data_IF_963909679070
#
_entry.id   IF_963909679070
#
_cell.length_a   1.000
_cell.length_b   1.000
_cell.length_c   1.000
_cell.angle_alpha   90.00
_cell.angle_beta   90.00
_cell.angle_gamma   90.00
#
_symmetry.space_group_name_H-M   'P 1'
#
loop_
_entity.id
_entity.type
_entity.pdbx_description
1 polymer ?
#
# COMPACT_ATOMS: atom_id res chain seq x y z
N UNK A 1 29.06 16.22 -1.75
CA UNK A 1 28.22 15.86 -2.09
C UNK A 1 26.82 15.39 -1.45
N UNK A 2 26.56 16.00 -0.09
CA UNK A 2 25.62 15.40 0.86
C UNK A 2 24.38 16.24 0.74
N UNK A 3 24.13 17.52 0.13
CA UNK A 3 22.82 17.98 -0.20
C UNK A 3 22.10 17.55 -1.14
N UNK A 4 22.58 17.10 -2.22
CA UNK A 4 21.98 16.55 -3.77
C UNK A 4 21.11 15.90 -3.59
N UNK A 5 21.80 14.45 -2.52
CA UNK A 5 21.71 13.39 -2.33
C UNK A 5 19.91 13.04 -0.85
N UNK A 6 20.16 14.29 -0.27
CA UNK A 6 19.32 14.30 0.64
C UNK A 6 17.96 14.61 0.05
N UNK A 7 18.27 15.99 -0.81
CA UNK A 7 17.01 16.46 -1.86
C UNK A 7 16.10 15.55 -2.66
N UNK A 8 16.91 14.14 -2.99
CA UNK A 8 16.47 13.58 -4.13
C UNK A 8 15.65 12.38 -3.24
N UNK A 9 16.20 12.36 -1.91
CA UNK A 9 15.97 11.07 -1.02
C UNK A 9 14.19 11.50 -0.42
N UNK A 10 14.24 13.04 -0.12
CA UNK A 10 13.46 13.66 -0.01
C UNK A 10 12.17 13.01 -0.84
N UNK A 11 12.31 14.12 -1.77
CA UNK A 11 11.38 13.78 -3.40
C UNK A 11 10.74 12.39 -3.26
N UNK A 12 12.26 11.87 -3.38
CA UNK A 12 11.61 9.90 -3.77
C UNK A 12 10.90 9.32 -2.46
N UNK A 13 10.50 9.78 -1.25
CA UNK A 13 9.76 9.39 -0.07
C UNK A 13 8.72 10.14 -0.53
N UNK A 14 8.79 11.55 -0.52
CA UNK A 14 7.50 12.05 -1.11
C UNK A 14 6.53 11.56 -2.23
N UNK A 15 7.08 11.17 -3.62
CA UNK A 15 6.85 10.18 -4.43
C UNK A 15 5.67 9.38 -3.76
N UNK A 16 6.48 8.32 -3.12
CA UNK A 16 6.65 6.72 -2.62
C UNK A 16 5.19 7.07 -2.23
N UNK A 17 5.13 8.23 -0.60
CA UNK A 17 4.04 8.03 -0.17
C UNK A 17 2.61 8.71 -0.60
N UNK A 18 2.72 9.60 -1.97
CA UNK A 18 1.66 10.15 -2.57
C UNK A 18 0.88 8.68 -3.32
N UNK A 19 1.80 8.41 -4.25
CA UNK A 19 1.40 6.73 -5.04
C UNK A 19 0.88 6.01 -4.19
N UNK A 20 1.45 5.86 -3.10
CA UNK A 20 0.60 4.50 -2.26
C UNK A 20 -0.45 5.03 -1.53
N UNK A 21 -0.89 6.45 -1.02
CA UNK A 21 -2.00 7.01 -0.66
C UNK A 21 -3.20 6.69 -1.82
N UNK A 22 -3.08 7.34 -3.25
CA UNK A 22 -3.46 6.84 -3.88
C UNK A 22 -3.96 5.81 -4.75
N UNK A 23 -3.54 4.61 -4.64
CA UNK A 23 -3.39 3.04 -5.00
C UNK A 23 -4.22 2.93 -3.66
N UNK A 24 -4.31 2.92 -2.49
CA UNK A 24 -4.86 2.77 -0.75
C UNK A 24 -6.77 3.68 -1.29
N UNK A 25 -6.63 4.55 -1.95
CA UNK A 25 -7.96 5.34 -2.10
C UNK A 25 -8.55 4.62 -3.34
N UNK A 26 -7.66 4.57 -4.52
CA UNK A 26 -8.28 3.73 -5.23
C UNK A 26 -8.75 2.17 -5.37
N UNK A 27 -8.09 1.37 -4.23
CA UNK A 27 -8.36 0.04 -3.73
C UNK A 27 -9.36 -0.17 -3.02
N UNK A 28 -9.51 1.22 -1.92
CA UNK A 28 -11.04 1.53 -1.17
C UNK A 28 -11.83 1.57 -2.36
N UNK A 29 -12.24 2.56 -3.57
CA UNK A 29 -13.25 2.14 -4.18
C UNK A 29 -13.55 1.68 -4.73
N UNK A 30 -12.73 0.21 -5.49
CA UNK A 30 -12.57 -0.77 -6.19
C UNK A 30 -13.19 -1.72 -5.08
N UNK A 31 -13.19 -1.88 -4.27
CA UNK A 31 -13.20 -2.86 -2.81
C UNK A 31 -14.74 -2.82 -2.79
N UNK A 32 -15.62 -1.54 -2.57
CA UNK A 32 -16.78 -1.28 -2.69
C UNK A 32 -17.61 -1.25 -3.80
N UNK A 33 -17.07 -0.64 -4.86
CA UNK A 33 -17.62 -2.03 -6.25
C UNK A 33 -17.17 -2.80 -6.47
N UNK A 34 -16.94 -3.65 -5.77
CA UNK A 34 -16.70 -5.43 -5.61
C UNK A 34 -15.88 -5.44 -6.97
N UNK A 35 -14.83 -4.75 -7.67
CA UNK A 35 -13.97 -4.85 -9.06
C UNK A 35 -12.35 -5.41 -8.23
N UNK A 36 -12.82 -7.17 -8.21
CA UNK A 36 -11.64 -7.46 -7.65
C UNK A 36 -10.30 -7.10 -8.82
N UNK A 37 -10.87 -7.36 -9.98
CA UNK A 37 -9.26 -7.26 -10.98
C UNK A 37 -8.83 -5.86 -10.11
N UNK A 38 -9.41 -4.47 -10.42
CA UNK A 38 -8.93 -3.50 -9.73
C UNK A 38 -8.22 -3.40 -8.15
N UNK A 39 -9.31 -4.12 -7.46
CA UNK A 39 -8.42 -4.77 -6.23
C UNK A 39 -6.81 -5.30 -5.96
N UNK A 40 -6.91 -6.02 -7.24
CA UNK A 40 -5.58 -6.62 -7.23
C UNK A 40 -4.43 -6.00 -8.32
N UNK A 41 -4.97 -4.89 -8.91
CA UNK A 41 -4.02 -4.29 -9.54
C UNK A 41 -3.42 -3.08 -8.73
N UNK A 42 -4.14 -2.47 -7.74
CA UNK A 42 -3.82 -1.51 -6.40
C UNK A 42 -2.85 -2.04 -5.47
N UNK A 43 -3.83 -3.73 -5.15
CA UNK A 43 -2.45 -4.71 -4.49
C UNK A 43 -0.95 -5.10 -4.86
N UNK A 44 -1.01 -4.90 -6.15
CA UNK A 44 0.18 -5.19 -6.66
C UNK A 44 0.98 -4.49 -6.76
N UNK A 45 0.41 -2.88 -6.69
CA UNK A 45 0.81 -1.67 -6.60
C UNK A 45 1.58 -1.39 -5.40
N UNK A 46 0.97 -1.59 -4.44
CA UNK A 46 1.06 -1.35 -3.09
C UNK A 46 2.46 -2.46 -2.97
N UNK A 47 2.12 -3.70 -2.89
CA UNK A 47 2.99 -5.33 -2.44
C UNK A 47 4.68 -4.41 -2.19
N UNK A 48 5.34 -4.21 -3.67
CA UNK A 48 6.83 -3.73 -3.45
C UNK A 48 6.74 -2.44 -2.53
N UNK A 49 6.11 -1.67 -2.11
CA UNK A 49 6.07 -0.75 -0.98
C UNK A 49 5.77 -1.03 -0.21
N UNK A 50 5.18 -2.00 0.82
CA UNK A 50 5.21 -2.90 1.89
C UNK A 50 6.50 -3.56 1.90
N UNK A 51 7.31 -3.82 1.28
CA UNK A 51 8.24 -4.76 1.12
C UNK A 51 9.34 -4.08 1.56
N UNK A 52 9.77 -2.82 0.86
CA UNK A 52 10.47 -1.95 1.29
C UNK A 52 10.76 -1.43 2.46
N UNK A 53 9.61 -0.60 3.11
CA UNK A 53 9.53 -0.38 4.19
C UNK A 53 10.10 -1.24 5.33
N UNK A 54 9.76 -2.84 4.70
CA UNK A 54 9.62 -3.46 6.14
C UNK A 54 8.68 -3.35 6.64
N UNK A 55 7.43 -3.26 6.37
CA UNK A 55 6.00 -3.60 7.30
C UNK A 55 5.87 -5.08 7.74
N UNK A 56 6.45 -5.56 8.61
CA UNK A 56 6.21 -7.33 8.37
C UNK A 56 4.86 -7.84 8.77
N UNK A 57 4.13 -6.98 9.59
CA UNK A 57 2.89 -7.06 9.78
C UNK A 57 1.58 -6.64 8.48
N UNK A 58 2.07 -6.62 7.51
CA UNK A 58 1.65 -5.99 6.18
C UNK A 58 2.17 -7.00 5.06
N UNK A 59 3.06 -7.66 5.13
CA UNK A 59 3.26 -8.89 4.11
C UNK A 59 3.19 -10.00 3.80
N UNK A 60 2.39 -10.52 4.81
CA UNK A 60 1.15 -11.62 4.36
C UNK A 60 -0.21 -11.32 4.05
N UNK A 61 -0.49 -9.90 4.35
CA UNK A 61 -1.68 -9.57 4.53
C UNK A 61 -2.05 -8.86 2.67
N UNK A 62 -0.68 -8.19 2.11
CA UNK A 62 -0.92 -7.71 0.64
C UNK A 62 -0.50 -8.91 -0.64
N UNK A 63 0.02 -9.96 -0.08
CA UNK A 63 -0.02 -10.73 -0.74
C UNK A 63 -1.20 -11.83 -0.59
N UNK A 64 -1.95 -11.98 0.27
CA UNK A 64 -3.35 -12.86 0.25
C UNK A 64 -4.66 -11.94 -0.44
N UNK A 65 -4.57 -10.56 -0.22
CA UNK A 65 -4.98 -9.85 -0.97
C UNK A 65 -4.89 -9.97 -2.16
N UNK A 66 -4.03 -9.91 -2.78
CA UNK A 66 -3.39 -9.36 -3.88
C UNK A 66 -3.87 -11.22 -4.60
N UNK A 67 -3.44 -12.57 -4.04
CA UNK A 67 -4.13 -13.64 -4.62
C UNK A 67 -5.58 -13.77 -4.39
N UNK A 68 -6.21 -13.69 -3.55
CA UNK A 68 -8.01 -13.68 -3.81
C UNK A 68 -8.48 -12.70 -4.38
N UNK A 69 -7.95 -11.60 -4.84
CA UNK A 69 -8.88 -10.97 -5.23
C UNK A 69 -8.62 -11.39 -7.01
N UNK A 70 -7.15 -11.86 -7.07
CA UNK A 70 -6.56 -11.94 -8.57
C UNK A 70 -7.75 -13.67 -8.95
N UNK A 71 -7.51 -14.50 -7.80
CA UNK A 71 -8.23 -15.82 -8.37
C UNK A 71 -9.46 -15.99 -7.69
N UNK A 72 -10.33 -14.37 -7.07
CA UNK A 72 -11.48 -14.73 -6.46
C UNK A 72 -11.99 -16.17 -5.93
N UNK A 73 -11.09 -15.96 -4.83
CA UNK A 73 -11.23 -16.75 -3.92
C UNK A 73 -11.02 -16.54 -2.72
N UNK A 74 -11.61 -17.42 -1.95
CA UNK A 74 -11.42 -16.46 -0.13
C UNK A 74 -12.17 -14.68 -0.14
N UNK A 75 -12.93 -14.83 -0.85
CA UNK A 75 -13.30 -13.40 -0.79
C UNK A 75 -14.19 -13.15 0.09
N UNK A 76 -14.43 -13.60 0.99
CA UNK A 76 -15.12 -13.63 2.56
C UNK A 76 -13.74 -13.53 3.83
N UNK A 77 -12.32 -13.26 3.28
CA UNK A 77 -11.60 -12.98 4.24
C UNK A 77 -11.16 -11.24 3.36
N UNK A 78 -11.34 -10.78 1.96
CA UNK A 78 -10.62 -9.56 1.64
C UNK A 78 -11.69 -8.24 2.97
N UNK A 79 -12.43 -8.24 3.35
CA UNK A 79 -12.82 -7.18 3.79
C UNK A 79 -12.05 -7.14 5.09
N UNK A 80 -11.39 -8.20 5.78
CA UNK A 80 -10.44 -8.00 7.50
C UNK A 80 -9.17 -7.77 6.38
N UNK A 81 -8.87 -8.20 5.54
CA UNK A 81 -7.78 -7.68 4.42
C UNK A 81 -7.42 -6.42 4.46
N UNK A 82 -8.32 -5.60 3.76
CA UNK A 82 -8.97 -4.23 3.80
C UNK A 82 -8.69 -3.65 4.90
N UNK A 83 -9.35 -4.18 5.32
CA UNK A 83 -9.35 -3.46 7.26
C UNK A 83 -8.00 -3.14 7.85
N UNK A 84 -7.18 -4.38 7.65
CA UNK A 84 -6.02 -4.00 8.25
C UNK A 84 -4.93 -3.35 7.25
N UNK A 85 -4.84 -2.84 6.51
CA UNK A 85 -4.22 -2.25 5.13
C UNK A 85 -4.71 -0.99 5.25
N UNK A 86 -5.89 -0.50 5.76
CA UNK A 86 -6.77 0.77 5.62
C UNK A 86 -6.25 0.98 7.02
N UNK A 87 -5.84 0.49 8.50
CA UNK A 87 -5.63 0.62 9.45
C UNK A 87 -4.12 1.51 9.95
N UNK A 88 -3.35 0.27 8.82
CA UNK A 88 -1.97 0.38 9.31
C UNK A 88 -0.79 1.50 8.12
N UNK A 89 -1.32 0.96 6.93
CA UNK A 89 -0.63 2.00 5.95
C UNK A 89 -0.98 3.63 6.04
N UNK A 90 -2.05 4.29 6.70
CA UNK A 90 -1.94 5.50 6.79
C UNK A 90 -0.84 5.56 8.07
N UNK A 91 -1.07 5.30 9.18
CA UNK A 91 0.28 5.13 10.05
C UNK A 91 1.52 5.43 9.96
N UNK A 92 1.91 4.32 8.66
CA UNK A 92 3.36 4.07 8.49
C UNK A 92 3.50 5.27 7.24
N UNK A 93 2.88 5.51 6.41
CA UNK A 93 2.66 6.91 5.16
C UNK A 93 3.19 8.01 6.69
N UNK A 94 2.06 8.11 7.60
CA UNK A 94 2.58 9.54 8.24
C UNK A 94 4.33 9.98 8.84
N UNK A 95 4.30 8.48 9.58
CA UNK A 95 5.88 8.25 9.87
C UNK A 95 6.92 8.44 9.09
N UNK A 96 6.30 8.54 8.03
CA UNK A 96 7.84 8.18 6.63
C UNK A 96 7.69 9.65 6.24
N UNK A 97 6.42 10.62 6.51
CA UNK A 97 6.56 12.17 6.00
C UNK A 97 7.37 12.75 7.69
N UNK A 98 6.93 12.51 8.55
CA UNK A 98 7.63 13.16 9.69
C UNK A 98 9.36 13.11 10.09
N UNK A 99 9.95 11.64 8.88
CA UNK A 99 11.20 11.74 8.26
C UNK A 99 11.59 12.38 7.67
N UNK A 100 10.13 13.31 6.50
CA UNK A 100 11.40 14.54 5.37
C UNK A 100 11.69 15.61 6.03
N UNK A 101 12.89 15.80 5.89
CA UNK A 101 13.45 17.14 6.72
C UNK A 101 13.22 18.49 5.31
#
# INVERSE_FOLDING_TARGET
MSGNDQEFINEFLQLFIKNNREYLKEMNQAFELKNWAQVKFCAHKIKPSIMVIHAEALNQPILDLNEFAGKQENLEKIPSLMGLLNTKLPVIFNALKDEIK
#
